data_IF_934094986986
#
_entry.id   IF_934094986986
#
_cell.length_a   1.000
_cell.length_b   1.000
_cell.length_c   1.000
_cell.angle_alpha   90.00
_cell.angle_beta   90.00
_cell.angle_gamma   90.00
#
_symmetry.space_group_name_H-M   'P 1'
#
loop_
_entity.id
_entity.type
_entity.pdbx_description
1 polymer ?
#
# COMPACT_ATOMS: atom_id res chain seq x y z
N UNK A 1 -1.48 -16.39 -14.53
CA UNK A 1 -0.99 -16.29 -13.05
C UNK A 1 -1.93 -16.52 -12.00
N UNK A 2 -2.95 -16.50 -12.34
CA UNK A 2 -4.26 -16.28 -11.16
C UNK A 2 -4.52 -15.19 -10.52
N UNK A 3 -3.95 -14.02 -10.70
CA UNK A 3 -4.42 -12.84 -9.92
C UNK A 3 -5.58 -12.41 -10.56
N UNK A 4 -6.38 -11.70 -9.42
CA UNK A 4 -7.10 -11.21 -10.10
C UNK A 4 -7.19 -9.31 -10.53
N UNK A 5 -6.59 -8.99 -9.84
CA UNK A 5 -5.85 -7.47 -9.57
C UNK A 5 -4.67 -6.99 -9.24
N UNK A 6 -4.00 -5.99 -9.84
CA UNK A 6 -2.34 -5.38 -10.01
C UNK A 6 -2.99 -3.98 -9.46
N UNK A 7 -1.76 -3.76 -8.52
CA UNK A 7 -1.45 -2.54 -7.92
C UNK A 7 -0.30 -2.00 -8.39
N UNK A 8 -0.35 -0.80 -9.04
CA UNK A 8 0.36 0.01 -9.96
C UNK A 8 1.08 1.06 -9.30
N UNK A 9 2.16 0.84 -8.55
CA UNK A 9 2.81 1.98 -7.77
C UNK A 9 3.39 3.48 -8.74
N UNK A 10 2.46 4.47 -8.89
CA UNK A 10 2.72 5.49 -9.83
C UNK A 10 3.35 6.43 -9.25
N UNK A 11 4.73 7.04 -9.35
CA UNK A 11 5.45 8.50 -9.15
C UNK A 11 5.11 9.25 -9.72
N UNK A 12 4.66 10.14 -9.77
CA UNK A 12 3.78 11.73 -10.21
C UNK A 12 5.09 12.19 -10.15
N UNK A 13 5.58 13.03 -9.38
CA UNK A 13 6.07 14.45 -8.51
C UNK A 13 7.24 14.24 -9.50
N UNK A 14 8.08 13.55 -10.00
CA UNK A 14 9.13 13.91 -11.18
C UNK A 14 8.78 13.99 -12.50
N UNK A 15 7.52 13.87 -12.87
CA UNK A 15 6.67 13.85 -13.78
C UNK A 15 6.19 15.30 -14.15
N UNK A 16 5.91 16.44 -13.43
CA UNK A 16 5.05 17.69 -13.21
C UNK A 16 6.06 18.53 -13.31
N UNK A 17 5.61 19.46 -13.41
CA UNK A 17 6.29 20.97 -13.94
C UNK A 17 6.23 21.87 -12.43
N UNK A 18 7.72 21.74 -11.87
CA UNK A 18 6.89 23.08 -10.49
C UNK A 18 6.63 23.74 -10.31
N UNK A 19 6.07 24.72 -11.47
CA UNK A 19 5.41 25.50 -11.06
C UNK A 19 3.69 25.51 -11.29
N UNK A 20 3.34 25.17 -12.06
CA UNK A 20 2.37 24.37 -12.26
C UNK A 20 1.30 23.18 -11.80
N UNK A 21 2.04 22.34 -11.88
CA UNK A 21 2.09 20.95 -10.73
C UNK A 21 1.47 20.22 -12.44
N UNK A 22 1.63 20.37 -13.14
CA UNK A 22 0.95 19.70 -14.63
C UNK A 22 1.80 18.52 -14.94
N UNK A 23 1.51 17.26 -15.08
CA UNK A 23 2.00 16.12 -15.18
C UNK A 23 2.51 15.93 -16.76
N UNK A 24 3.33 16.02 -16.81
CA UNK A 24 4.18 15.43 -18.82
C UNK A 24 3.09 14.60 -18.89
N UNK A 25 2.67 14.77 -20.65
CA UNK A 25 1.91 14.51 -20.98
C UNK A 25 1.94 12.78 -21.54
N UNK A 26 3.37 12.72 -21.75
CA UNK A 26 4.06 11.63 -22.56
C UNK A 26 3.99 10.60 -21.49
N UNK A 27 4.31 10.89 -19.91
CA UNK A 27 4.25 10.33 -18.66
C UNK A 27 2.45 9.70 -18.16
N UNK A 28 1.61 10.96 -18.02
CA UNK A 28 0.11 10.14 -18.25
C UNK A 28 -0.41 9.10 -19.47
N UNK A 29 0.42 9.27 -20.84
CA UNK A 29 0.16 8.19 -21.72
C UNK A 29 0.12 6.88 -21.27
N UNK A 30 2.18 6.97 -20.90
CA UNK A 30 2.18 5.55 -20.40
C UNK A 30 1.71 5.02 -19.08
N UNK A 31 1.30 5.78 -18.26
CA UNK A 31 0.04 4.90 -16.84
C UNK A 31 -1.04 5.00 -17.44
N UNK A 32 -1.62 5.72 -18.72
CA UNK A 32 -3.08 5.35 -19.15
C UNK A 32 -2.72 3.97 -19.96
N UNK A 33 -1.85 3.85 -20.91
CA UNK A 33 -1.47 2.49 -21.31
C UNK A 33 -1.36 1.33 -20.37
N UNK A 34 -0.28 1.56 -19.24
CA UNK A 34 -0.62 0.31 -18.38
C UNK A 34 -1.93 0.05 -17.79
N UNK A 35 -2.54 1.20 -17.33
CA UNK A 35 -4.00 0.79 -17.01
C UNK A 35 -4.67 0.06 -18.11
N UNK A 36 -4.68 0.36 -19.90
CA UNK A 36 -5.46 0.00 -20.41
C UNK A 36 -5.02 -1.84 -20.83
N UNK A 37 -3.93 -2.11 -20.89
CA UNK A 37 -2.95 -3.35 -20.92
C UNK A 37 -3.46 -4.59 -19.57
N UNK A 38 -3.80 -3.90 -18.41
CA UNK A 38 -4.16 -4.64 -17.51
C UNK A 38 -5.98 -4.56 -17.84
N UNK A 39 -6.74 -3.80 -17.82
CA UNK A 39 -8.18 -3.37 -18.42
C UNK A 39 -8.28 -4.87 -19.45
N UNK A 40 -7.36 -5.06 -20.38
CA UNK A 40 -7.33 -5.82 -21.67
C UNK A 40 -7.60 -7.76 -20.66
N UNK A 41 -6.52 -7.76 -19.99
CA UNK A 41 -6.16 -8.44 -19.73
C UNK A 41 -7.33 -8.86 -18.37
N UNK A 42 -8.45 -8.35 -18.29
CA UNK A 42 -9.45 -8.64 -17.33
C UNK A 42 -9.13 -8.72 -15.87
N UNK A 43 -7.99 -7.82 -15.59
CA UNK A 43 -7.85 -7.97 -13.97
C UNK A 43 -8.22 -6.56 -13.58
N UNK A 44 -8.74 -6.29 -12.60
CA UNK A 44 -8.81 -4.93 -11.57
C UNK A 44 -7.58 -4.43 -11.40
N UNK A 45 -7.67 -2.81 -11.50
CA UNK A 45 -6.31 -2.04 -11.33
C UNK A 45 -6.36 -1.37 -10.02
N UNK A 46 -5.80 -1.03 -9.13
CA UNK A 46 -5.55 -0.08 -8.34
C UNK A 46 -3.63 0.80 -8.82
N UNK A 47 -4.52 2.60 -9.04
CA UNK A 47 -3.03 3.75 -9.02
C UNK A 47 -3.55 3.99 -8.10
N UNK A 48 -2.04 4.76 -7.67
CA UNK A 48 -1.59 5.76 -6.47
C UNK A 48 -0.85 6.76 -6.61
N UNK A 49 -0.85 7.71 -5.51
CA UNK A 49 0.31 8.28 -5.83
C UNK A 49 1.44 7.69 -4.82
N UNK A 50 2.71 6.84 -5.62
CA UNK A 50 3.34 5.82 -4.96
C UNK A 50 4.93 7.12 -4.45
N UNK A 51 5.73 6.76 -3.94
CA UNK A 51 7.13 7.34 -3.93
C UNK A 51 7.56 8.45 -4.03
N UNK A 52 6.10 9.61 -3.67
CA UNK A 52 5.89 10.67 -3.41
C UNK A 52 6.63 11.41 -2.47
N UNK A 53 6.79 10.90 -1.31
CA UNK A 53 7.14 11.24 0.19
C UNK A 53 8.23 12.54 -0.29
N UNK A 54 8.87 12.51 -1.30
CA UNK A 54 10.01 13.87 -0.91
C UNK A 54 9.36 15.23 -0.84
N UNK A 55 8.04 15.08 -1.25
CA UNK A 55 7.17 16.44 -1.66
C UNK A 55 5.94 16.67 -0.57
N UNK A 56 6.04 15.57 -0.13
CA UNK A 56 4.67 15.35 0.71
C UNK A 56 5.01 14.99 2.31
N UNK A 57 6.29 15.88 2.96
CA UNK A 57 6.73 16.19 3.74
C UNK A 57 5.23 16.96 4.84
N UNK A 58 4.74 15.35 5.70
CA UNK A 58 3.88 15.47 6.73
C UNK A 58 4.25 16.14 7.23
N UNK A 59 5.68 15.96 8.43
CA UNK A 59 6.54 16.62 9.40
C UNK A 59 5.69 18.18 9.62
N UNK A 60 6.28 18.15 8.20
CA UNK A 60 6.68 19.77 8.05
C UNK A 60 5.19 20.32 7.68
N UNK A 61 4.33 19.78 7.21
CA UNK A 61 2.61 20.39 7.13
C UNK A 61 2.13 20.00 8.55
N UNK A 62 2.48 19.17 8.98
CA UNK A 62 1.66 19.20 10.46
C UNK A 62 2.02 20.42 11.70
N UNK A 63 3.01 21.08 11.05
CA UNK A 63 3.68 21.80 11.77
C UNK A 63 3.69 23.52 11.30
N UNK A 64 3.41 23.62 10.19
CA UNK A 64 3.68 24.43 9.54
C UNK A 64 2.27 24.75 8.39
N UNK A 65 1.31 26.03 8.64
CA UNK A 65 0.00 25.96 7.73
C UNK A 65 0.27 26.22 6.35
N UNK A 66 1.32 27.16 6.35
CA UNK A 66 1.82 27.50 4.86
C UNK A 66 2.44 26.10 4.02
N UNK A 67 3.56 25.48 4.81
CA UNK A 67 3.61 24.17 4.12
C UNK A 67 2.66 23.55 3.70
N UNK A 68 1.54 23.25 4.28
CA UNK A 68 0.64 22.06 4.40
C UNK A 68 -0.26 22.84 3.22
N UNK A 69 -0.71 24.17 2.94
CA UNK A 69 -1.42 24.78 1.84
C UNK A 69 -0.95 24.41 0.74
N UNK A 70 0.56 25.12 0.53
CA UNK A 70 1.33 24.53 -0.60
C UNK A 70 1.53 23.01 -0.94
N UNK A 71 1.46 21.91 -0.03
CA UNK A 71 1.22 20.61 -0.64
C UNK A 71 -0.07 20.44 -0.67
N UNK A 72 -1.13 20.82 -0.10
CA UNK A 72 -2.51 20.65 -0.51
C UNK A 72 -3.05 20.89 -1.75
N UNK A 73 -2.47 22.12 -2.68
CA UNK A 73 -2.90 23.02 -3.71
C UNK A 73 -2.16 21.58 -4.63
N UNK A 74 -0.66 21.00 -4.52
CA UNK A 74 -0.27 20.24 -5.45
C UNK A 74 -1.21 18.87 -5.00
N UNK A 75 -1.73 18.30 -4.44
CA UNK A 75 -2.14 17.56 -4.27
C UNK A 75 -3.16 17.60 -5.13
N UNK A 76 -4.53 18.37 -4.61
CA UNK A 76 -5.47 18.43 -5.30
C UNK A 76 -5.50 19.05 -7.21
N UNK A 77 -4.09 19.61 -7.26
CA UNK A 77 -4.07 19.71 -8.88
C UNK A 77 -3.29 18.13 -9.75
N UNK A 78 -2.71 17.38 -8.76
CA UNK A 78 -2.04 16.01 -9.13
C UNK A 78 -3.54 15.08 -9.37
N UNK A 79 -4.49 15.27 -8.44
CA UNK A 79 -5.30 14.31 -8.47
C UNK A 79 -6.35 14.50 -9.08
N UNK A 80 -7.08 15.48 -9.33
CA UNK A 80 -7.77 16.30 -10.59
C UNK A 80 -7.34 15.80 -11.84
N UNK A 81 -6.04 16.00 -12.09
CA UNK A 81 -5.68 15.55 -13.29
C UNK A 81 -5.62 14.54 -14.04
N UNK A 82 -4.95 13.14 -12.67
CA UNK A 82 -5.50 11.85 -12.65
C UNK A 82 -7.22 11.15 -12.81
N UNK A 83 -7.78 12.06 -11.86
CA UNK A 83 -9.40 12.08 -12.49
C UNK A 83 -9.86 11.73 -13.29
N UNK A 84 -9.58 13.12 -13.89
CA UNK A 84 -10.13 13.44 -15.37
C UNK A 84 -9.54 12.49 -16.04
N UNK A 85 -8.78 12.18 -16.09
CA UNK A 85 -7.82 11.74 -17.05
C UNK A 85 -8.76 9.73 -17.39
N UNK A 86 -8.94 9.28 -16.23
CA UNK A 86 -9.38 8.00 -16.20
C UNK A 86 -11.19 7.87 -15.40
N UNK A 87 -11.68 9.48 -15.56
CA UNK A 87 -13.34 9.44 -15.20
C UNK A 87 -14.20 8.20 -16.01
N UNK A 88 -13.98 8.10 -17.03
CA UNK A 88 -14.81 7.44 -17.60
C UNK A 88 -14.14 5.84 -17.87
N UNK A 89 -13.47 5.14 -17.08
CA UNK A 89 -12.82 3.88 -16.94
C UNK A 89 -13.89 3.45 -15.88
N UNK A 90 -14.17 2.39 -16.32
CA UNK A 90 -15.37 1.50 -15.57
C UNK A 90 -15.08 1.22 -14.45
N UNK A 91 -15.36 -0.01 -13.43
CA UNK A 91 -15.33 -0.21 -11.82
C UNK A 91 -14.05 -1.15 -11.73
N UNK A 92 -13.51 -1.76 -12.83
CA UNK A 92 -12.13 -2.59 -12.60
C UNK A 92 -11.05 -1.58 -11.94
N UNK A 93 -11.22 -0.19 -11.94
CA UNK A 93 -10.28 0.36 -11.75
C UNK A 93 -10.72 1.44 -10.44
N UNK A 94 -9.85 1.03 -9.51
CA UNK A 94 -9.66 2.29 -7.99
C UNK A 94 -8.41 2.68 -8.08
N UNK A 95 -8.95 3.81 -7.03
CA UNK A 95 -7.80 4.38 -6.93
C UNK A 95 -7.24 4.76 -5.77
N UNK A 96 -6.20 4.87 -5.26
CA UNK A 96 -5.41 5.00 -3.86
C UNK A 96 -4.62 6.18 -3.21
N UNK A 97 -5.17 6.87 -2.33
CA UNK A 97 -5.05 8.52 -2.08
C UNK A 97 -3.63 8.51 -2.43
N UNK A 98 -2.88 7.90 -1.50
CA UNK A 98 -1.50 7.31 -0.88
C UNK A 98 -0.89 6.45 -0.74
N UNK A 99 0.75 6.10 -1.22
CA UNK A 99 1.13 5.19 -0.55
C UNK A 99 1.79 4.87 1.30
N UNK A 100 2.75 5.97 1.10
CA UNK A 100 3.20 5.08 2.70
C UNK A 100 3.73 6.76 3.44
N UNK A 101 2.89 7.00 3.70
CA UNK A 101 2.89 8.41 3.99
C UNK A 101 3.53 8.88 5.91
N UNK A 102 4.34 8.75 5.42
CA UNK A 102 5.32 9.30 7.17
C UNK A 102 6.40 10.19 6.86
N UNK A 103 7.42 10.29 8.76
CA UNK A 103 8.24 11.52 8.41
C UNK A 103 9.97 11.14 8.34
N UNK A 104 10.22 9.38 7.74
CA UNK A 104 11.27 9.13 8.22
C UNK A 104 11.38 8.07 9.27
N UNK A 105 10.38 7.81 10.18
CA UNK A 105 10.32 7.04 11.49
C UNK A 105 9.35 5.94 11.05
N UNK A 106 9.05 5.79 10.11
CA UNK A 106 8.06 4.59 9.63
C UNK A 106 6.74 4.04 11.10
N UNK A 107 6.23 5.49 11.33
CA UNK A 107 5.09 5.92 12.89
C UNK A 107 5.98 5.44 14.10
N UNK A 108 7.02 5.33 14.22
CA UNK A 108 7.67 5.22 15.38
C UNK A 108 8.77 6.24 15.94
N UNK A 109 8.30 7.06 15.65
CA UNK A 109 9.05 8.77 15.93
C UNK A 109 8.12 9.44 16.16
N UNK A 110 8.24 11.11 15.97
CA UNK A 110 7.32 12.06 16.35
C UNK A 110 6.11 12.21 16.28
N UNK A 111 5.54 11.39 15.01
CA UNK A 111 4.06 10.71 14.95
C UNK A 111 3.54 9.98 16.82
N UNK A 112 4.02 10.02 17.34
CA UNK A 112 3.56 9.33 18.85
C UNK A 112 3.49 10.23 19.76
N UNK A 113 4.21 11.78 19.55
CA UNK A 113 4.65 12.74 20.38
C UNK A 113 4.16 14.00 20.25
N UNK A 114 3.94 14.37 19.06
CA UNK A 114 3.39 15.01 18.00
C UNK A 114 1.66 15.94 18.82
N UNK A 115 1.05 15.00 19.43
CA UNK A 115 -0.47 15.29 19.69
C UNK A 115 -1.51 14.84 18.98
N UNK A 116 -0.79 14.14 17.92
CA UNK A 116 -2.29 13.46 16.59
C UNK A 116 -2.07 14.70 15.29
N UNK A 117 -1.17 15.46 15.40
CA UNK A 117 -1.09 16.39 14.35
C UNK A 117 -0.80 15.55 12.38
N UNK A 118 0.27 14.92 12.86
CA UNK A 118 0.48 14.21 11.83
C UNK A 118 -0.67 13.54 11.31
N UNK A 119 -0.99 12.63 12.36
CA UNK A 119 -2.37 11.75 11.87
C UNK A 119 -3.70 13.21 11.05
N UNK A 120 -3.70 14.28 11.86
CA UNK A 120 -4.67 15.34 11.11
C UNK A 120 -4.71 15.50 9.86
N UNK A 121 -3.25 15.73 9.40
CA UNK A 121 -2.78 16.16 8.66
C UNK A 121 -3.51 15.47 7.48
N UNK A 122 -3.07 14.14 7.40
CA UNK A 122 -3.30 13.08 6.57
C UNK A 122 -4.68 12.95 6.40
N UNK A 123 -5.08 12.91 7.92
CA UNK A 123 -7.04 12.61 7.01
C UNK A 123 -7.20 13.78 6.69
N UNK A 124 -6.79 15.17 6.64
CA UNK A 124 -7.30 16.21 6.05
C UNK A 124 -6.66 15.91 4.56
N UNK A 125 -5.43 15.21 4.11
CA UNK A 125 -5.14 15.17 2.62
C UNK A 125 -6.22 13.94 2.31
N UNK A 126 -6.23 12.71 2.87
CA UNK A 126 -7.47 11.57 2.75
C UNK A 126 -8.41 12.45 2.13
N UNK A 127 -9.03 13.15 2.95
CA UNK A 127 -10.23 14.03 2.54
C UNK A 127 -10.25 14.72 1.39
N UNK A 128 -9.03 15.91 1.27
CA UNK A 128 -9.06 16.42 -0.04
C UNK A 128 -8.73 15.60 -1.54
N UNK A 129 -8.41 14.37 -1.26
CA UNK A 129 -7.92 13.56 -2.26
C UNK A 129 -9.59 13.09 -2.51
N UNK A 130 -10.27 12.53 -1.69
CA UNK A 130 -11.23 11.90 -2.41
C UNK A 130 -12.39 13.20 -2.56
N UNK A 131 -12.37 14.46 -2.03
CA UNK A 131 -13.42 15.52 -2.87
C UNK A 131 -12.94 16.19 -4.09
N UNK A 132 -11.48 16.07 -4.33
CA UNK A 132 -11.21 15.74 -5.32
C UNK A 132 -11.70 15.40 -6.86
N UNK A 133 -11.10 13.86 -6.37
CA UNK A 133 -11.72 12.96 -7.59
C UNK A 133 -13.32 12.60 -7.56
N UNK A 134 -14.18 13.21 -6.31
CA UNK A 134 -15.53 13.19 -6.64
C UNK A 134 -15.76 14.16 -7.09
N UNK A 135 -15.51 15.10 -7.62
CA UNK A 135 -15.60 16.50 -8.71
C UNK A 135 -15.27 16.57 -9.55
N UNK A 136 -14.67 15.41 -9.91
CA UNK A 136 -14.82 15.09 -11.37
C UNK A 136 -15.34 14.75 -11.95
N UNK A 137 -16.79 13.83 -11.34
CA UNK A 137 -18.25 13.22 -11.82
C UNK A 137 -17.54 11.88 -12.85
N UNK A 138 -18.59 11.57 -13.70
CA UNK A 138 -18.81 10.53 -14.49
C UNK A 138 -18.60 9.19 -13.66
N UNK A 139 -17.83 8.14 -13.38
CA UNK A 139 -17.44 6.96 -12.77
C UNK A 139 -16.62 7.09 -11.36
N UNK A 140 -15.97 8.34 -11.58
CA UNK A 140 -15.48 8.56 -10.35
C UNK A 140 -16.59 9.42 -9.11
N UNK A 141 -17.61 9.58 -10.03
CA UNK A 141 -18.86 9.79 -8.24
C UNK A 141 -19.12 8.49 -7.88
N UNK A 142 -18.44 7.78 -8.19
CA UNK A 142 -18.83 6.40 -7.10
C UNK A 142 -17.69 5.12 -7.18
N UNK A 143 -16.45 5.86 -7.83
CA UNK A 143 -15.18 5.01 -7.43
C UNK A 143 -15.05 5.00 -6.58
N UNK A 144 -14.36 3.47 -6.05
CA UNK A 144 -13.98 3.19 -4.83
C UNK A 144 -12.67 3.49 -4.78
N UNK A 145 -12.11 4.47 -4.13
CA UNK A 145 -10.70 5.04 -3.63
C UNK A 145 -10.37 4.12 -1.79
N UNK A 146 -9.38 3.74 -2.27
CA UNK A 146 -8.58 3.15 -1.33
C UNK A 146 -7.68 4.67 -0.08
N UNK A 147 -7.71 4.39 1.01
CA UNK A 147 -7.02 5.43 2.14
C UNK A 147 -6.28 5.09 2.93
N UNK A 148 -5.04 5.07 2.92
CA UNK A 148 -4.30 4.28 3.73
C UNK A 148 -3.91 5.44 5.31
N UNK A 149 -3.58 4.78 6.83
CA UNK A 149 -3.54 5.57 7.53
C UNK A 149 -2.10 6.09 7.13
N UNK A 150 -1.29 6.11 8.57
CA UNK A 150 0.28 6.57 8.68
C UNK A 150 0.82 5.52 8.18
N UNK A 151 2.28 5.38 7.67
CA UNK A 151 2.86 4.65 6.70
C UNK A 151 2.02 3.03 6.51
N UNK A 152 0.64 3.61 5.97
CA UNK A 152 0.33 2.32 5.79
C UNK A 152 -0.09 0.75 6.52
N UNK A 153 0.08 1.22 8.07
CA UNK A 153 0.84 0.07 8.43
C UNK A 153 -0.89 -0.12 9.33
N UNK A 154 -1.18 -1.46 9.43
CA UNK A 154 -1.99 -1.85 10.03
C UNK A 154 -2.81 -0.86 11.80
N UNK A 155 -1.54 -0.80 12.41
CA UNK A 155 -1.41 -0.42 13.65
C UNK A 155 -1.74 0.85 13.78
N UNK A 156 -1.61 2.16 12.79
CA UNK A 156 -2.09 3.05 12.84
C UNK A 156 -3.28 3.27 12.16
N UNK A 157 -3.86 2.49 11.51
CA UNK A 157 -5.38 2.23 11.26
C UNK A 157 -6.18 2.13 12.57
N UNK A 158 -5.59 1.25 13.05
CA UNK A 158 -6.27 0.55 14.75
C UNK A 158 -6.01 1.87 15.30
N UNK A 159 -5.39 3.07 15.11
CA UNK A 159 -5.01 4.03 16.86
C UNK A 159 -6.27 4.78 16.06
N UNK A 160 -7.03 5.34 17.23
CA UNK A 160 -8.23 6.48 17.00
C UNK A 160 -7.96 7.69 16.36
N UNK A 161 -6.68 8.31 16.14
CA UNK A 161 -6.26 9.14 15.38
C UNK A 161 -6.69 9.01 13.63
N UNK A 162 -6.95 8.18 13.18
CA UNK A 162 -7.43 7.85 11.64
C UNK A 162 -8.80 7.71 11.60
N UNK A 163 -8.95 8.71 11.01
CA UNK A 163 -10.88 9.35 10.51
C UNK A 163 -10.70 8.84 9.30
N UNK A 164 -11.50 7.97 8.83
CA UNK A 164 -11.73 7.97 7.89
C UNK A 164 -12.83 9.15 6.84
N UNK A 165 -12.07 9.34 5.42
CA UNK A 165 -12.61 10.59 4.82
C UNK A 165 -14.49 10.33 4.57
N UNK A 166 -14.96 11.39 4.68
CA UNK A 166 -16.22 11.32 4.55
C UNK A 166 -16.41 11.18 3.29
N UNK A 167 -17.25 10.26 2.72
CA UNK A 167 -17.91 9.96 1.13
C UNK A 167 -19.43 10.03 1.20
N UNK A 168 -20.08 10.88 0.17
CA UNK A 168 -21.98 10.53 0.01
C UNK A 168 -21.72 9.49 -0.33
N UNK A 169 -20.38 8.77 -1.92
CA UNK A 169 -20.82 7.54 -2.45
C UNK A 169 -20.79 6.34 -1.42
N UNK A 170 -19.88 6.26 -0.40
CA UNK A 170 -19.85 5.58 0.85
C UNK A 170 -18.49 4.09 -0.18
N UNK A 171 -17.84 4.76 -0.80
CA UNK A 171 -17.02 4.22 -2.11
C UNK A 171 -15.45 4.07 -1.11
N UNK A 172 -14.88 4.61 -0.30
CA UNK A 172 -13.75 4.79 0.80
C UNK A 172 -13.80 3.16 1.47
N UNK A 173 -12.53 2.86 1.31
CA UNK A 173 -11.88 1.70 1.72
C UNK A 173 -10.56 1.82 2.43
N UNK A 174 -10.16 1.02 3.38
CA UNK A 174 -8.57 1.18 3.88
C UNK A 174 -7.91 0.51 3.19
N UNK A 175 -6.86 0.87 2.85
CA UNK A 175 -5.01 0.49 2.63
C UNK A 175 -4.51 0.24 3.35
N UNK A 176 -4.15 -1.19 3.78
CA UNK A 176 -3.22 -1.21 4.68
C UNK A 176 -1.85 -1.74 4.02
N UNK A 177 -0.30 -1.51 4.50
CA UNK A 177 0.65 -3.02 3.69
C UNK A 177 1.06 -3.82 4.96
N UNK A 178 1.41 -4.80 4.93
CA UNK A 178 1.51 -5.88 6.11
C UNK A 178 3.11 -6.69 5.83
N UNK A 179 3.83 -6.12 6.16
CA UNK A 179 5.53 -6.78 6.39
C UNK A 179 5.60 -7.63 8.09
N UNK A 180 5.28 -7.38 8.60
CA UNK A 180 5.02 -8.11 10.39
C UNK A 180 5.91 -9.41 10.21
N UNK A 181 6.36 -10.06 10.65
CA UNK A 181 7.52 -8.31 11.09
C UNK A 181 8.70 -7.93 10.28
N UNK A 182 9.20 -7.19 10.13
CA UNK A 182 10.09 -6.32 9.08
C UNK A 182 10.99 -7.04 8.82
N UNK A 183 11.75 -7.49 10.19
CA UNK A 183 13.18 -8.59 10.56
C UNK A 183 13.09 -9.96 9.35
N UNK A 184 12.17 -10.32 9.44
CA UNK A 184 12.05 -11.43 8.29
C UNK A 184 11.53 -11.38 7.08
N UNK A 185 10.91 -10.37 6.92
CA UNK A 185 10.00 -10.05 5.74
C UNK A 185 10.64 -9.14 4.56
N UNK A 186 11.28 -8.21 5.30
CA UNK A 186 12.22 -6.74 4.41
C UNK A 186 13.25 -7.05 4.53
N UNK A 187 14.68 -7.96 5.25
CA UNK A 187 15.37 -8.08 5.77
C UNK A 187 16.06 -9.34 5.46
N UNK A 188 17.16 -9.58 4.80
CA UNK A 188 17.83 -10.80 4.88
C UNK A 188 18.92 -10.97 6.26
N UNK A 189 19.03 -12.33 6.38
CA UNK A 189 19.84 -12.85 7.68
C UNK A 189 21.26 -12.10 7.67
N UNK A 190 21.72 -11.71 8.35
CA UNK A 190 23.06 -11.22 8.65
C UNK A 190 23.26 -9.93 9.04
N UNK A 191 21.81 -9.06 8.40
CA UNK A 191 22.05 -7.73 9.04
C UNK A 191 20.86 -7.38 10.27
N UNK A 192 20.58 -7.94 11.20
CA UNK A 192 19.90 -8.09 12.23
C UNK A 192 18.69 -8.93 11.57
N UNK A 193 18.14 -9.38 10.57
CA UNK A 193 17.50 -10.04 9.69
C UNK A 193 17.39 -11.27 10.40
N UNK A 194 16.06 -12.08 10.86
CA UNK A 194 15.72 -13.05 10.91
C UNK A 194 15.51 -14.08 10.17
N UNK A 195 15.78 -15.31 9.91
CA UNK A 195 15.78 -16.70 8.94
C UNK A 195 14.54 -17.45 9.33
N UNK A 196 13.71 -17.34 10.64
CA UNK A 196 12.69 -18.60 10.34
C UNK A 196 11.38 -17.37 10.84
N UNK A 197 10.26 -18.04 11.07
CA UNK A 197 9.47 -17.54 11.49
C UNK A 197 8.22 -17.99 11.72
N UNK A 198 6.90 -18.04 12.71
CA UNK A 198 5.95 -19.00 13.03
C UNK A 198 6.19 -19.45 14.27
N UNK A 199 5.31 -20.51 14.84
CA UNK A 199 5.43 -21.14 15.64
C UNK A 199 6.60 -22.29 15.79
N UNK A 200 7.14 -23.06 14.82
CA UNK A 200 7.94 -23.59 14.76
C UNK A 200 9.47 -22.77 14.53
N UNK A 201 9.69 -22.20 14.77
CA UNK A 201 10.50 -21.75 14.21
C UNK A 201 11.89 -21.60 15.51
N UNK A 202 13.14 -21.14 15.34
CA UNK A 202 13.84 -22.03 16.23
C UNK A 202 14.40 -20.88 17.30
N UNK A 203 14.67 -20.75 18.19
CA UNK A 203 15.25 -20.20 19.55
C UNK A 203 15.67 -18.99 19.11
N UNK A 204 15.85 -17.91 18.81
CA UNK A 204 16.40 -17.03 18.51
C UNK A 204 16.64 -16.61 17.29
N UNK A 205 16.24 -17.38 16.49
CA UNK A 205 15.71 -17.01 14.69
C UNK A 205 14.83 -16.72 14.36
N UNK A 206 14.00 -16.10 15.08
CA UNK A 206 12.90 -15.40 14.74
C UNK A 206 12.26 -14.07 15.81
N UNK A 207 11.38 -13.38 15.25
CA UNK A 207 10.70 -12.26 15.84
C UNK A 207 9.86 -12.62 16.68
N UNK A 208 10.27 -12.34 18.36
CA UNK A 208 9.26 -12.66 19.28
C UNK A 208 7.60 -11.82 19.05
N UNK A 209 6.83 -12.52 19.71
CA UNK A 209 5.43 -11.60 19.12
C UNK A 209 4.98 -11.72 17.72
N UNK A 210 5.65 -11.94 17.05
CA UNK A 210 5.27 -11.70 15.58
C UNK A 210 5.20 -13.14 14.81
N UNK A 211 4.05 -14.02 15.20
CA UNK A 211 4.19 -15.19 14.83
C UNK A 211 2.75 -15.32 13.95
N UNK A 212 2.44 -16.62 14.06
CA UNK A 212 1.01 -16.18 12.93
C UNK A 212 -0.32 -16.03 14.21
N UNK A 213 -0.29 -15.96 15.45
CA UNK A 213 -1.04 -15.13 16.66
C UNK A 213 -1.26 -13.52 16.12
N UNK A 214 -0.11 -13.01 15.97
CA UNK A 214 0.19 -12.09 15.70
C UNK A 214 -0.56 -11.32 14.34
N UNK A 215 -0.84 -11.87 12.97
CA UNK A 215 -1.19 -11.91 12.21
C UNK A 215 -2.93 -12.48 12.14
N UNK A 216 -2.93 -13.12 12.83
CA UNK A 216 -4.54 -13.41 13.07
C UNK A 216 -5.15 -12.04 13.82
N UNK A 217 -4.48 -11.62 15.50
CA UNK A 217 -4.62 -10.65 16.53
C UNK A 217 -5.10 -9.28 15.35
N UNK A 218 -4.13 -9.06 14.36
CA UNK A 218 -3.97 -7.91 13.59
C UNK A 218 -5.04 -7.81 12.53
N UNK A 219 -5.10 -9.01 11.97
CA UNK A 219 -6.80 -9.16 10.57
C UNK A 219 -7.67 -8.87 11.37
N UNK A 220 -7.77 -9.65 12.76
CA UNK A 220 -9.16 -9.72 13.33
C UNK A 220 -9.72 -8.17 13.72
N UNK A 221 -8.71 -7.36 14.60
CA UNK A 221 -8.90 -5.89 15.03
C UNK A 221 -9.40 -5.22 14.04
N UNK A 222 -8.73 -5.58 11.88
CA UNK A 222 -9.25 -4.65 11.24
C UNK A 222 -10.60 -5.40 10.57
N UNK A 223 -10.93 -6.46 10.49
CA UNK A 223 -12.29 -7.02 10.10
C UNK A 223 -13.31 -6.04 11.44
N UNK A 224 -12.86 -6.15 12.47
CA UNK A 224 -13.81 -5.97 14.02
C UNK A 224 -14.02 -4.64 13.63
N UNK A 225 -12.99 -3.43 13.64
CA UNK A 225 -12.89 -2.02 13.32
C UNK A 225 -14.26 -1.39 11.73
N UNK A 226 -13.51 -2.32 10.77
CA UNK A 226 -13.71 -1.55 9.90
C UNK A 226 -14.96 -2.70 9.01
N UNK A 227 -14.48 -3.90 8.80
CA UNK A 227 -15.02 -5.27 7.91
C UNK A 227 -16.32 -4.85 8.34
N UNK A 228 -17.07 -5.32 9.58
CA UNK A 228 -18.11 -5.46 10.61
C UNK A 228 -18.94 -4.17 10.67
N UNK A 229 -18.27 -2.86 10.11
CA UNK A 229 -18.95 -1.79 9.88
C UNK A 229 -19.52 -1.26 8.74
N UNK A 230 -19.35 -2.46 7.50
CA UNK A 230 -19.34 -2.19 6.03
C UNK A 230 -18.31 -0.85 5.00
N UNK A 231 -16.86 -0.80 6.07
CA UNK A 231 -15.84 -0.80 5.39
C UNK A 231 -15.21 -1.38 5.03
N UNK A 232 -14.67 -1.66 3.65
CA UNK A 232 -13.67 -2.48 3.27
C UNK A 232 -12.38 -2.52 3.43
N UNK A 233 -11.37 -3.21 3.80
CA UNK A 233 -10.30 -3.30 3.89
C UNK A 233 -9.19 -4.02 2.61
N UNK A 234 -8.25 -3.70 2.31
CA UNK A 234 -7.55 -4.28 1.38
C UNK A 234 -6.04 -4.07 1.83
N UNK A 235 -5.00 -5.28 1.68
CA UNK A 235 -3.28 -5.74 2.08
C UNK A 235 -3.10 -5.09 0.30
N UNK A 236 -2.82 -3.94 0.23
CA UNK A 236 -2.09 -2.96 -0.49
C UNK A 236 -0.34 -3.35 -1.02
N UNK A 237 -0.03 -4.12 -0.08
CA UNK A 237 1.22 -4.86 -0.18
C UNK A 237 1.67 -5.62 1.18
N UNK A 238 2.39 -7.09 0.68
CA UNK A 238 2.62 -7.80 1.77
C UNK A 238 4.25 -8.56 0.67
N UNK A 239 4.98 -9.43 1.36
CA UNK A 239 5.93 -10.04 0.40
C UNK A 239 6.71 -10.36 1.54
N UNK A 240 7.56 -10.96 1.47
CA UNK A 240 8.80 -11.84 2.39
C UNK A 240 10.02 -11.89 0.76
N UNK A 241 11.04 -11.14 1.30
CA UNK A 241 12.31 -11.60 0.64
C UNK A 241 13.06 -12.75 0.63
N UNK A 242 13.60 -13.29 -0.70
CA UNK A 242 14.57 -14.29 -0.37
C UNK A 242 15.64 -14.69 0.08
N UNK A 243 15.61 -15.59 1.17
CA UNK A 243 16.67 -15.73 2.55
C UNK A 243 17.74 -16.79 1.89
N UNK A 244 18.62 -16.76 2.53
CA UNK A 244 20.24 -17.39 2.09
C UNK A 244 20.09 -18.59 1.96
N UNK A 245 19.24 -19.78 2.98
CA UNK A 245 19.06 -20.96 2.86
C UNK A 245 17.53 -21.59 2.52
N UNK A 246 17.48 -22.61 1.97
CA UNK A 246 16.50 -23.54 1.74
C UNK A 246 15.51 -23.57 3.15
N UNK A 247 15.94 -24.07 3.73
CA UNK A 247 15.10 -24.09 5.38
C UNK A 247 15.08 -22.64 5.40
N UNK A 248 15.88 -21.35 5.25
CA UNK A 248 14.82 -20.51 5.33
C UNK A 248 13.97 -19.81 4.70
N UNK A 249 13.88 -20.72 3.34
CA UNK A 249 12.69 -20.42 2.35
C UNK A 249 11.36 -21.03 3.04
N UNK A 250 11.65 -22.21 3.18
CA UNK A 250 10.23 -22.97 3.49
C UNK A 250 10.17 -22.05 4.60
N UNK A 251 10.17 -21.42 5.73
CA UNK A 251 9.59 -20.55 6.28
C UNK A 251 9.31 -19.02 5.64
N UNK A 252 9.84 -18.69 4.41
CA UNK A 252 9.13 -17.71 3.69
C UNK A 252 8.19 -18.21 2.99
N UNK A 253 7.93 -19.06 2.46
CA UNK A 253 6.92 -20.07 1.44
C UNK A 253 5.71 -20.30 2.60
N UNK A 254 5.86 -20.44 3.70
CA UNK A 254 5.30 -21.05 4.86
C UNK A 254 4.00 -19.43 5.48
N UNK A 255 5.36 -17.99 5.25
CA UNK A 255 4.66 -17.30 5.89
C UNK A 255 3.74 -16.71 4.67
N UNK A 256 4.05 -16.10 3.44
CA UNK A 256 3.48 -16.05 2.00
C UNK A 256 1.77 -16.60 1.82
N UNK A 257 2.41 -17.94 2.30
CA UNK A 257 1.16 -18.54 2.23
C UNK A 257 -0.04 -18.58 3.43
N UNK A 258 0.27 -18.56 4.73
CA UNK A 258 -0.43 -18.36 5.73
C UNK A 258 -1.14 -16.95 5.72
N UNK A 259 -0.04 -15.98 5.45
CA UNK A 259 -0.19 -14.14 5.53
C UNK A 259 -1.70 -14.14 4.65
N UNK A 260 -1.64 -14.74 3.33
CA UNK A 260 -2.74 -14.91 2.45
C UNK A 260 -4.05 -15.93 2.84
N UNK A 261 -3.79 -17.04 3.46
CA UNK A 261 -4.89 -17.67 3.79
C UNK A 261 -5.54 -16.87 4.66
N UNK A 262 -4.85 -16.26 5.80
CA UNK A 262 -5.54 -15.68 7.01
C UNK A 262 -6.11 -14.14 6.39
N UNK A 263 -5.62 -13.52 5.32
CA UNK A 263 -6.48 -12.48 5.08
C UNK A 263 -7.98 -12.76 3.87
N UNK A 264 -7.87 -13.59 3.19
CA UNK A 264 -9.20 -14.64 2.98
C UNK A 264 -10.09 -14.82 3.94
N UNK A 265 -9.52 -15.05 4.97
CA UNK A 265 -10.24 -15.61 6.18
C UNK A 265 -11.07 -14.20 6.71
N UNK A 266 -10.57 -13.52 6.76
CA UNK A 266 -10.69 -12.11 7.45
C UNK A 266 -11.60 -11.38 6.26
N UNK A 267 -11.83 -11.32 5.25
CA UNK A 267 -12.05 -10.99 3.91
C UNK A 267 -11.33 -9.96 3.43
N UNK A 268 -10.27 -9.73 3.75
CA UNK A 268 -9.56 -8.68 3.19
C UNK A 268 -8.74 -9.23 1.84
N UNK A 269 -9.00 -8.60 0.17
CA UNK A 269 -8.59 -8.43 -0.73
C UNK A 269 -6.57 -8.12 -0.16
N UNK A 270 -5.68 -8.91 -1.10
CA UNK A 270 -4.41 -8.80 -0.75
C UNK A 270 -3.36 -8.66 -2.21
N UNK A 271 -2.35 -8.18 -2.25
CA UNK A 271 -1.53 -7.75 -3.43
C UNK A 271 -0.17 -8.07 -2.86
N UNK A 272 0.27 -8.92 -3.97
CA UNK A 272 1.87 -9.38 -3.17
C UNK A 272 2.65 -8.25 -4.23
N UNK A 273 3.63 -7.62 -3.02
CA UNK A 273 4.89 -6.54 -3.51
C UNK A 273 5.43 -7.37 -4.20
N UNK A 274 5.74 -7.34 -5.66
CA UNK A 274 6.78 -8.03 -6.77
C UNK A 274 7.48 -6.59 -7.11
N UNK A 275 9.10 -6.76 -6.72
CA UNK A 275 9.69 -4.99 -7.04
C UNK A 275 10.81 -5.45 -8.69
N UNK A 276 10.47 -6.83 -8.91
CA UNK A 276 11.45 -7.17 -9.82
C UNK A 276 13.06 -7.70 -9.83
N UNK A 277 13.11 -7.46 -8.30
CA UNK A 277 14.42 -7.56 -7.63
C UNK A 277 14.59 -8.51 -7.39
N UNK A 278 15.76 -9.77 -7.74
CA UNK A 278 16.32 -10.93 -7.71
C UNK A 278 17.34 -11.01 -6.92
N UNK A 279 17.43 -11.96 -6.62
CA UNK A 279 18.94 -12.41 -5.77
C UNK A 279 17.98 -12.13 -3.96
N UNK A 280 19.73 -11.80 -3.23
CA UNK A 280 19.44 -11.68 -2.00
C UNK A 280 19.99 -10.32 -1.55
N UNK A 281 19.00 -9.89 -0.93
CA UNK A 281 19.29 -7.99 -0.67
C UNK A 281 18.02 -7.91 0.15
N UNK A 282 17.88 -6.26 0.93
CA UNK A 282 16.85 -6.16 1.80
C UNK A 282 16.15 -6.00 0.43
N UNK A 283 14.50 -5.71 1.25
CA UNK A 283 13.48 -5.27 0.21
C UNK A 283 13.79 -6.24 -1.35
N UNK A 284 14.33 -7.19 -1.71
CA UNK A 284 14.41 -7.84 -3.09
C UNK A 284 12.91 -8.59 -3.01
N UNK A 285 11.98 -8.15 -3.70
CA UNK A 285 10.85 -9.09 -3.46
C UNK A 285 10.60 -9.78 -4.85
N UNK A 286 11.56 -10.29 -6.07
CA UNK A 286 11.02 -10.66 -7.21
C UNK A 286 10.41 -11.96 -7.32
N UNK A 287 9.17 -11.82 -7.40
CA UNK A 287 8.17 -13.26 -7.22
C UNK A 287 8.03 -13.60 -8.54
N UNK A 288 8.28 -12.77 -9.92
CA UNK A 288 8.17 -12.89 -11.30
C UNK A 288 9.40 -11.87 -11.90
N UNK A 289 9.34 -12.99 -13.30
CA UNK A 289 10.17 -12.43 -14.22
C UNK A 289 9.52 -11.49 -15.17
N UNK A 290 9.65 -10.45 -15.13
CA UNK A 290 8.84 -9.02 -15.96
C UNK A 290 9.31 -9.17 -17.54
N UNK A 291 10.11 -9.76 -18.19
CA UNK A 291 10.05 -10.51 -19.33
C UNK A 291 9.33 -11.40 -19.82
N UNK A 292 9.01 -12.32 -19.14
CA UNK A 292 8.47 -13.33 -19.46
C UNK A 292 7.43 -14.28 -19.03
N UNK A 293 6.87 -13.15 -17.65
CA UNK A 293 5.93 -13.35 -17.24
C UNK A 293 5.46 -14.72 -16.37
N UNK A 294 7.43 -15.88 -15.98
CA UNK A 294 7.78 -16.74 -14.84
C UNK A 294 7.70 -16.85 -13.84
N UNK A 295 7.43 -17.46 -12.88
CA UNK A 295 7.56 -17.39 -11.59
C UNK A 295 8.74 -17.75 -11.35
N UNK A 296 9.51 -16.89 -10.39
CA UNK A 296 10.53 -16.89 -9.81
C UNK A 296 10.56 -17.70 -8.40
N UNK A 297 11.87 -17.93 -7.98
CA UNK A 297 11.72 -18.58 -6.36
C UNK A 297 10.81 -19.71 -6.04
N UNK A 298 10.01 -20.72 -6.64
CA UNK A 298 9.37 -21.57 -6.18
C UNK A 298 7.84 -20.90 -6.12
N UNK A 299 7.10 -19.73 -6.59
CA UNK A 299 6.00 -19.03 -6.16
C UNK A 299 4.87 -20.08 -7.25
N UNK A 300 5.28 -20.46 -8.39
CA UNK A 300 4.31 -21.32 -8.71
C UNK A 300 3.57 -22.29 -8.01
N UNK A 301 4.13 -22.88 -6.85
CA UNK A 301 3.61 -23.32 -5.58
C UNK A 301 2.64 -22.92 -4.91
N UNK A 302 2.94 -21.77 -4.53
CA UNK A 302 2.36 -20.69 -4.05
C UNK A 302 0.94 -20.11 -4.40
N UNK A 303 0.77 -20.05 -5.87
CA UNK A 303 -0.03 -19.17 -5.86
C UNK A 303 -1.33 -20.69 -6.78
N UNK A 304 -1.34 -21.74 -6.42
CA UNK A 304 -1.89 -22.96 -6.87
C UNK A 304 -2.91 -23.19 -4.82
#
# INVERSE_FOLDING_TARGET
AGASTVRIGVTWGNYQNTQTWDIEADYMAEVKQNVEWAEAAGLNVIINLHHDEYWLDIKGAANNSATNTAIKDRIEKTWKQIAETFKDKGDFLFFESFNEIQDGSWGWGDNLWDGGKQYKTLNEWNQLVVNTIRATGSNNATRWIGVPGYASSPTFVLDNNFVLPTDAANHVMVSVHFYDPNTFTLTPEGNDGKSEWGHTATAGKFQSGSNEDHVVEVFQKLQEKFIANNIPVYIGEYGCVMHKSDRSNLFRNYYLEYVCRAAHTYNMPLCIWDNNSTGGGDEHHGYFNHNDGTYLNSMETLVQ
#
